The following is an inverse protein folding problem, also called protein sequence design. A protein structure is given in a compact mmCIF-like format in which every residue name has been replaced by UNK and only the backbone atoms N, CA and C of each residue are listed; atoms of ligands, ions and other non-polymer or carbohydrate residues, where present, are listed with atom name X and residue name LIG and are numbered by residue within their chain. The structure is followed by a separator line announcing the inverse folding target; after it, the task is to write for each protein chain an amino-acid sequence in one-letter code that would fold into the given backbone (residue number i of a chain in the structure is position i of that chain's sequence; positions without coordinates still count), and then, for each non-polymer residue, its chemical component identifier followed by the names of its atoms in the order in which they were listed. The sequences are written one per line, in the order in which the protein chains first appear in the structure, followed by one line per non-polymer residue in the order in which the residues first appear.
data_IF_884482395957
#
_entry.id   IF_884482395957
#
_cell.length_a   1.000
_cell.length_b   1.000
_cell.length_c   1.000
_cell.angle_alpha   90.00
_cell.angle_beta   90.00
_cell.angle_gamma   90.00
#
_symmetry.space_group_name_H-M   'P 1'
#
loop_
_entity.id
_entity.type
_entity.pdbx_description
1 polymer ?
#
# COMPACT_ATOMS: atom_id res chain seq x y z
N UNK A 1 19.73 -3.95 15.35
CA UNK A 1 18.47 -3.77 15.12
C UNK A 1 18.79 -5.73 14.39
N UNK A 2 17.69 -6.26 14.41
CA UNK A 2 17.23 -7.75 13.85
C UNK A 2 16.36 -7.52 12.24
N UNK A 3 17.36 -8.26 11.74
CA UNK A 3 16.30 -8.48 10.33
C UNK A 3 15.79 -9.45 10.10
N UNK A 4 14.67 -8.95 10.17
CA UNK A 4 13.84 -10.22 9.41
C UNK A 4 12.94 -9.87 7.98
N UNK A 5 12.45 -10.78 6.83
CA UNK A 5 12.37 -11.32 5.64
C UNK A 5 12.26 -9.92 4.89
N UNK A 6 10.93 -8.72 5.82
CA UNK A 6 10.33 -8.10 5.23
C UNK A 6 10.13 -6.98 6.00
N UNK A 7 11.26 -6.74 7.05
CA UNK A 7 10.77 -5.52 7.89
C UNK A 7 11.62 -5.33 8.95
N UNK A 8 11.91 -4.15 9.18
CA UNK A 8 13.05 -3.78 10.29
C UNK A 8 12.17 -3.56 11.38
N UNK A 9 12.39 -4.30 12.74
CA UNK A 9 12.08 -3.73 14.26
C UNK A 9 12.99 -2.80 14.90
N UNK A 10 12.56 -2.07 15.17
CA UNK A 10 13.39 -0.93 15.97
C UNK A 10 12.79 -0.39 17.45
N UNK A 11 13.67 -0.94 18.40
CA UNK A 11 13.33 -0.21 19.53
C UNK A 11 13.74 1.13 19.81
N UNK A 12 13.07 2.18 20.02
CA UNK A 12 13.34 3.40 20.76
C UNK A 12 13.36 3.69 22.05
N UNK A 13 14.24 5.05 21.76
CA UNK A 13 14.30 5.69 23.25
C UNK A 13 13.56 7.06 23.49
N UNK A 14 13.03 6.82 23.81
CA UNK A 14 11.92 8.50 23.66
C UNK A 14 11.92 9.34 24.84
N UNK A 15 11.90 10.36 25.29
CA UNK A 15 11.56 11.51 26.40
C UNK A 15 10.44 10.24 27.50
N UNK A 16 9.84 10.29 26.81
CA UNK A 16 8.27 9.65 27.61
C UNK A 16 8.32 7.66 27.72
N UNK A 17 9.38 7.54 27.31
CA UNK A 17 9.82 5.84 27.33
C UNK A 17 10.57 5.23 26.03
N UNK A 18 10.52 3.76 26.56
CA UNK A 18 11.17 2.96 25.18
C UNK A 18 9.77 2.39 24.46
N UNK A 19 9.92 2.64 23.26
CA UNK A 19 8.70 2.28 22.34
C UNK A 19 8.81 1.50 21.16
N UNK A 20 8.55 0.34 20.69
CA UNK A 20 8.59 -0.22 19.43
C UNK A 20 8.18 0.43 18.06
N UNK A 21 8.85 0.09 17.14
CA UNK A 21 8.22 0.09 15.75
C UNK A 21 8.18 -0.82 14.59
N UNK A 22 7.85 -1.38 14.08
CA UNK A 22 8.96 -1.75 13.00
C UNK A 22 7.79 -1.11 11.43
N UNK A 23 8.66 -1.33 10.77
CA UNK A 23 8.79 -0.63 8.72
C UNK A 23 9.29 -1.03 7.88
N UNK A 24 9.39 -0.73 6.81
CA UNK A 24 10.06 -1.34 5.53
C UNK A 24 11.51 -1.46 5.86
N UNK A 25 11.86 -2.88 5.41
CA UNK A 25 13.63 -3.06 5.49
C UNK A 25 14.18 -2.06 5.15
N UNK A 26 15.09 -1.65 6.44
CA UNK A 26 15.75 -0.63 6.28
C UNK A 26 17.10 -0.49 6.51
N UNK A 27 18.70 -0.52 6.01
CA UNK A 27 19.62 -0.89 6.57
C UNK A 27 20.23 0.28 7.86
N UNK A 28 19.63 -0.46 9.06
CA UNK A 28 20.06 0.59 10.43
C UNK A 28 21.08 0.50 11.32
N UNK A 29 21.39 1.11 12.14
CA UNK A 29 22.82 0.81 12.92
C UNK A 29 22.10 1.07 14.40
N UNK A 30 22.87 0.44 15.52
CA UNK A 30 21.96 0.24 16.99
C UNK A 30 22.87 2.02 17.23
N UNK A 31 22.39 2.36 18.21
CA UNK A 31 22.77 3.75 18.15
C UNK A 31 22.30 5.12 17.29
N UNK A 32 21.87 4.16 16.48
CA UNK A 32 21.65 5.58 15.18
C UNK A 32 20.12 6.49 16.19
N UNK A 33 20.30 7.40 15.65
CA UNK A 33 19.31 8.55 15.61
C UNK A 33 18.23 8.34 14.69
N UNK A 34 17.00 8.17 14.73
CA UNK A 34 15.96 8.30 13.67
C UNK A 34 14.48 9.00 14.07
N UNK A 35 14.00 9.67 13.04
CA UNK A 35 12.56 9.91 12.76
C UNK A 35 11.52 8.96 12.47
N UNK A 36 10.28 8.32 13.22
CA UNK A 36 9.20 7.31 12.69
C UNK A 36 8.75 8.28 11.95
N UNK A 37 8.22 7.83 10.56
CA UNK A 37 7.31 8.28 9.84
C UNK A 37 5.88 8.30 10.36
N UNK A 38 5.06 8.90 9.48
CA UNK A 38 3.68 8.28 9.90
C UNK A 38 3.46 6.86 9.85
N UNK A 39 2.52 6.23 11.23
CA UNK A 39 2.24 4.88 11.54
C UNK A 39 0.97 4.80 11.89
N UNK A 40 0.79 3.73 12.21
CA UNK A 40 -0.44 2.98 13.46
C UNK A 40 0.35 2.35 14.29
N UNK A 41 -0.35 2.62 15.50
CA UNK A 41 -0.30 1.65 16.61
C UNK A 41 -0.72 0.34 16.61
N UNK A 42 -0.38 -0.57 16.44
CA UNK A 42 -0.78 -1.66 16.94
C UNK A 42 -0.51 -2.07 18.16
N UNK A 43 -1.92 -3.16 19.06
CA UNK A 43 -1.40 -3.42 20.13
C UNK A 43 -1.46 -5.04 19.86
N UNK A 44 -1.04 -6.02 21.21
CA UNK A 44 -1.07 -7.25 21.25
C UNK A 44 -0.62 -7.86 19.89
N UNK A 45 0.35 -7.28 19.04
CA UNK A 45 0.77 -8.04 18.18
C UNK A 45 1.86 -9.16 18.20
N UNK A 46 1.39 -10.52 17.63
CA UNK A 46 2.49 -11.42 17.90
C UNK A 46 3.03 -11.51 16.33
N UNK A 47 4.40 -11.42 16.68
CA UNK A 47 5.76 -11.24 15.97
C UNK A 47 5.89 -12.95 15.57
N UNK A 48 5.71 -13.66 14.78
CA UNK A 48 6.41 -14.56 14.54
C UNK A 48 7.93 -14.86 13.96
N UNK A 49 8.77 -13.95 13.51
CA UNK A 49 10.02 -13.76 12.83
C UNK A 49 10.77 -13.74 14.47
N UNK A 50 10.13 -12.86 15.25
CA UNK A 50 10.89 -12.15 16.27
C UNK A 50 10.73 -13.71 17.74
N UNK A 51 9.64 -14.76 17.58
CA UNK A 51 8.91 -15.40 18.86
C UNK A 51 8.43 -14.53 19.97
N UNK A 52 7.78 -13.31 19.57
CA UNK A 52 7.81 -12.67 20.44
C UNK A 52 6.62 -11.69 19.93
N UNK A 53 5.55 -11.92 21.27
CA UNK A 53 4.64 -10.69 21.20
C UNK A 53 4.30 -9.46 21.53
N UNK A 54 4.38 -8.20 21.19
CA UNK A 54 4.40 -6.39 21.75
C UNK A 54 3.18 -6.53 22.18
N UNK A 55 3.27 -6.06 23.02
CA UNK A 55 2.06 -5.17 23.91
C UNK A 55 1.87 -4.18 22.99
N UNK A 56 2.54 -3.64 22.34
CA UNK A 56 2.37 -1.69 21.76
C UNK A 56 3.52 -1.92 20.37
N UNK A 57 3.14 -1.79 19.66
CA UNK A 57 4.23 -1.51 18.34
C UNK A 57 3.52 -0.55 17.14
N UNK A 58 4.54 0.15 16.53
CA UNK A 58 3.87 1.29 15.93
C UNK A 58 4.68 1.06 14.66
N UNK A 59 3.50 0.50 13.50
CA UNK A 59 3.93 0.18 12.15
C UNK A 59 3.78 1.52 11.59
N UNK A 60 4.88 1.73 11.27
CA UNK A 60 5.52 2.81 10.19
C UNK A 60 5.72 3.06 8.67
N UNK A 61 5.40 4.00 8.01
CA UNK A 61 5.96 3.83 6.41
C UNK A 61 7.11 4.03 5.98
N UNK A 62 8.13 4.57 6.91
CA UNK A 62 9.57 4.64 6.91
C UNK A 62 10.14 5.18 8.08
N UNK A 63 11.16 5.17 7.88
CA UNK A 63 12.68 5.55 9.25
C UNK A 63 13.37 6.67 8.38
N UNK A 64 12.98 7.75 9.06
CA UNK A 64 14.08 9.15 8.35
C UNK A 64 15.18 9.49 9.16
N UNK A 65 16.08 10.28 8.83
CA UNK A 65 17.34 10.62 9.61
C UNK A 65 17.27 11.98 9.85
N UNK A 66 16.93 12.32 11.31
CA UNK A 66 17.39 14.06 11.77
C UNK A 66 18.27 14.62 10.71
N UNK A 67 17.82 15.33 10.58
CA UNK A 67 18.49 16.53 9.71
C UNK A 67 18.29 16.31 7.98
N UNK A 68 18.00 15.03 7.41
CA UNK A 68 17.68 14.73 6.29
C UNK A 68 16.99 16.01 5.53
N UNK A 69 17.17 17.38 4.92
CA UNK A 69 16.97 18.39 3.80
C UNK A 69 15.27 19.33 4.30
N UNK A 70 16.02 19.85 5.07
CA UNK A 70 14.40 21.30 5.17
C UNK A 70 13.95 21.04 3.85
N UNK A 71 12.30 20.67 3.84
CA UNK A 71 11.44 20.74 2.75
C UNK A 71 9.75 21.30 3.38
N UNK A 72 9.03 22.18 3.24
CA UNK A 72 7.87 22.59 3.61
C UNK A 72 6.86 21.88 3.85
N UNK A 73 6.47 21.83 5.16
CA UNK A 73 4.75 20.71 5.77
C UNK A 73 4.11 20.34 4.78
N UNK A 74 4.01 21.37 3.75
CA UNK A 74 2.63 20.54 3.31
C UNK A 74 2.98 19.73 1.51
N UNK A 75 4.71 19.44 1.55
CA UNK A 75 5.63 18.76 0.73
C UNK A 75 5.68 17.53 1.33
N UNK A 76 6.23 17.53 2.92
CA UNK A 76 5.91 16.69 3.80
C UNK A 76 4.85 15.61 3.65
N UNK A 77 3.52 16.20 3.81
CA UNK A 77 2.20 15.43 3.71
C UNK A 77 1.99 15.21 2.06
N UNK A 78 2.85 15.30 1.01
CA UNK A 78 2.09 15.01 -0.04
C UNK A 78 3.35 14.14 -0.62
N UNK A 79 4.83 13.81 0.09
CA UNK A 79 5.62 13.14 -0.84
C UNK A 79 5.17 11.74 0.01
N UNK A 80 4.35 12.07 1.34
CA UNK A 80 3.66 10.89 2.04
C UNK A 80 2.60 10.39 1.31
N UNK A 81 1.38 10.78 0.83
CA UNK A 81 0.82 10.39 0.10
C UNK A 81 1.22 9.75 -1.85
N UNK A 82 2.69 9.82 -2.14
CA UNK A 82 2.88 8.86 -2.71
C UNK A 82 3.80 8.02 -2.11
N UNK A 83 4.51 7.78 -0.90
CA UNK A 83 5.03 7.20 0.11
C UNK A 83 4.94 6.18 0.78
N UNK A 84 3.19 5.85 -0.14
CA UNK A 84 2.40 4.95 0.64
C UNK A 84 3.14 2.99 -0.17
N UNK A 85 4.30 3.07 0.77
CA UNK A 85 4.69 1.72 0.99
C UNK A 85 3.88 0.36 1.45
N UNK A 86 3.20 0.15 0.56
CA UNK A 86 2.17 -1.23 0.73
C UNK A 86 3.28 -2.18 0.85
N UNK A 87 3.19 -3.56 1.95
CA UNK A 87 3.97 -4.31 2.09
C UNK A 87 4.28 -4.90 0.94
N UNK A 88 5.82 -4.79 0.50
CA UNK A 88 6.13 -6.29 -0.48
C UNK A 88 5.91 -7.28 0.58
N UNK A 89 4.60 -7.78 0.63
CA UNK A 89 4.69 -9.30 0.46
C UNK A 89 4.97 -9.90 -0.79
N UNK A 90 6.54 -10.31 -0.38
CA UNK A 90 7.41 -10.93 -1.36
C UNK A 90 6.73 -12.09 -1.52
N UNK A 91 5.30 -12.70 -0.86
CA UNK A 91 4.23 -14.22 -1.89
C UNK A 91 3.96 -13.82 -3.29
N UNK A 92 4.23 -14.33 -4.10
CA UNK A 92 4.08 -14.39 -5.48
C UNK A 92 2.51 -14.43 -5.09
N UNK A 93 2.35 -13.01 -5.51
CA UNK A 93 0.98 -13.09 -5.83
C UNK A 93 0.12 -13.71 -6.97
N UNK A 94 -0.75 -14.98 -6.71
CA UNK A 94 -1.20 -15.41 -7.62
C UNK A 94 -2.99 -15.60 -8.00
N UNK A 95 -3.55 -14.92 -8.01
CA UNK A 95 -4.72 -14.59 -8.39
C UNK A 95 -5.70 -15.47 -9.59
N UNK A 96 -6.28 -16.48 -9.71
CA UNK A 96 -7.12 -16.97 -10.39
C UNK A 96 -7.98 -15.58 -10.94
N UNK A 97 -7.82 -15.79 -12.73
CA UNK A 97 -8.55 -15.34 -13.28
C UNK A 97 -10.12 -15.17 -12.82
N UNK A 98 -11.20 -14.13 -13.12
CA UNK A 98 -12.22 -14.12 -12.92
C UNK A 98 -13.51 -14.98 -14.15
N UNK A 99 -14.06 -15.41 -13.89
CA UNK A 99 -14.81 -16.46 -15.02
C UNK A 99 -15.30 -15.25 -15.95
N UNK A 100 -14.92 -14.90 -17.34
CA UNK A 100 -15.26 -14.14 -18.02
C UNK A 100 -14.52 -12.47 -17.75
N UNK A 101 -13.64 -12.30 -16.77
CA UNK A 101 -12.93 -11.08 -16.55
C UNK A 101 -11.89 -11.40 -17.33
N UNK A 102 -10.55 -10.11 -17.01
CA UNK A 102 -9.52 -10.58 -17.52
C UNK A 102 -8.95 -10.31 -16.28
N UNK A 103 -7.30 -10.33 -17.07
CA UNK A 103 -5.87 -9.99 -15.73
C UNK A 103 -6.05 -8.84 -15.90
N UNK A 104 -5.00 -8.88 -14.69
CA UNK A 104 -4.13 -7.11 -14.24
C UNK A 104 -3.54 -6.75 -15.34
N UNK A 105 -2.51 -7.12 -16.23
CA UNK A 105 -1.91 -6.58 -17.32
C UNK A 105 -2.58 -7.09 -18.76
N UNK A 106 -3.93 -7.81 -18.14
CA UNK A 106 -4.79 -7.75 -19.70
C UNK A 106 -5.42 -6.37 -19.58
N UNK A 107 -5.77 -5.57 -18.91
CA UNK A 107 -6.26 -3.83 -19.12
C UNK A 107 -5.39 -3.16 -19.51
N UNK A 108 -4.74 -3.64 -19.44
CA UNK A 108 -3.31 -2.40 -20.53
C UNK A 108 -3.67 -2.66 -22.11
N UNK A 109 -3.97 -3.73 -22.86
CA UNK A 109 -4.42 -3.47 -23.99
C UNK A 109 -5.70 -3.00 -24.34
N UNK A 110 -7.17 -2.17 -23.24
CA UNK A 110 -8.29 -2.05 -23.61
C UNK A 110 -8.33 -0.78 -23.75
N UNK A 111 -9.17 -0.04 -24.19
CA UNK A 111 -9.05 1.65 -24.50
C UNK A 111 -10.28 2.20 -23.46
N UNK A 112 -9.72 3.38 -23.73
CA UNK A 112 -10.76 4.18 -22.60
C UNK A 112 -12.49 4.10 -22.89
N UNK A 113 -13.41 3.41 -21.31
CA UNK A 113 -14.46 3.59 -21.68
C UNK A 113 -14.92 1.88 -21.43
N UNK A 114 -13.96 0.77 -21.49
CA UNK A 114 -13.96 -0.11 -22.22
C UNK A 114 -14.45 -1.31 -20.94
N UNK A 115 -15.49 -2.04 -20.94
CA UNK A 115 -15.70 -2.85 -19.43
C UNK A 115 -14.75 -3.08 -18.62
N UNK A 116 -14.54 -3.06 -17.36
CA UNK A 116 -13.50 -3.84 -16.87
C UNK A 116 -13.89 -4.96 -15.61
N UNK A 117 -13.80 -6.43 -16.25
CA UNK A 117 -14.17 -7.35 -14.83
C UNK A 117 -12.64 -7.43 -14.46
N UNK A 118 -12.32 -8.14 -13.16
CA UNK A 118 -11.11 -8.46 -12.66
C UNK A 118 -11.05 -8.66 -11.91
N UNK A 119 -10.46 -9.76 -10.92
CA UNK A 119 -9.88 -10.33 -9.63
C UNK A 119 -8.55 -10.02 -9.53
N UNK A 120 -8.65 -9.56 -8.44
CA UNK A 120 -7.48 -9.25 -7.87
C UNK A 120 -6.66 -8.92 -6.38
N UNK A 121 -6.00 -9.20 -5.82
CA UNK A 121 -5.45 -8.84 -4.33
C UNK A 121 -5.43 -7.31 -4.06
N UNK A 122 -6.20 -6.18 -2.93
CA UNK A 122 -5.89 -5.49 -2.87
C UNK A 122 -4.43 -5.55 -2.22
N UNK A 123 -3.81 -4.85 -2.65
CA UNK A 123 -2.19 -4.49 -2.43
C UNK A 123 -1.91 -3.00 -1.72
N UNK A 124 -2.64 -2.10 -2.05
CA UNK A 124 -2.72 -0.92 -1.22
C UNK A 124 -4.01 0.02 -1.00
N UNK A 125 -4.53 0.54 -0.27
CA UNK A 125 -5.71 0.93 0.59
C UNK A 125 -5.70 2.52 1.26
N UNK A 126 -5.79 3.61 0.56
CA UNK A 126 -6.23 5.07 0.73
C UNK A 126 -8.05 5.20 1.16
N UNK A 127 -7.90 5.69 2.15
CA UNK A 127 -9.57 5.51 2.15
C UNK A 127 -9.82 7.26 2.10
N UNK A 128 -10.88 7.57 1.52
CA UNK A 128 -11.68 9.23 1.79
C UNK A 128 -10.69 10.10 1.02
N UNK A 129 -10.01 10.00 -0.14
CA UNK A 129 -9.47 11.18 -0.79
C UNK A 129 -10.21 11.25 -1.63
N UNK A 130 -10.45 12.55 -1.82
CA UNK A 130 -11.24 13.40 -2.68
C UNK A 130 -13.00 12.39 -2.29
N UNK A 131 -13.26 12.02 -1.26
CA UNK A 131 -14.52 11.88 -1.30
C UNK A 131 -14.82 9.84 -1.77
N UNK A 132 -13.82 9.53 -1.91
CA UNK A 132 -13.81 8.34 -2.41
C UNK A 132 -12.40 7.55 -1.93
N UNK A 133 -12.21 5.83 -1.77
CA UNK A 133 -11.50 5.40 -1.84
C UNK A 133 -10.62 4.65 -2.65
N UNK A 134 -9.70 4.62 -2.78
CA UNK A 134 -8.59 4.45 -3.67
C UNK A 134 -7.39 3.02 -3.37
N UNK A 135 -7.36 2.44 -4.46
CA UNK A 135 -7.39 0.69 -4.29
C UNK A 135 -6.02 0.53 -5.09
N UNK A 136 -5.08 -0.17 -5.26
CA UNK A 136 -4.22 -0.29 -5.72
C UNK A 136 -4.28 -2.46 -5.40
N UNK A 137 -4.47 -2.98 -7.21
CA UNK A 137 -4.74 -4.35 -6.97
C UNK A 137 -3.92 -5.14 -8.26
N UNK A 138 -3.47 -5.96 -7.17
CA UNK A 138 -2.72 -7.03 -8.46
C UNK A 138 -3.43 -8.40 -8.84
N UNK A 139 -3.05 -9.26 -9.24
CA UNK A 139 -3.61 -10.48 -9.38
C UNK A 139 -1.93 -11.48 -9.94
N UNK A 140 -0.93 -10.62 -9.74
CA UNK A 140 0.23 -11.19 -10.58
C UNK A 140 0.55 -11.65 -11.86
N UNK A 141 -0.16 -11.38 -12.44
CA UNK A 141 0.02 -11.01 -14.23
C UNK A 141 0.67 -9.70 -14.15
N UNK A 142 1.79 -9.89 -15.16
CA UNK A 142 2.51 -8.69 -16.23
C UNK A 142 3.33 -8.21 -14.48
N UNK A 143 4.70 -7.17 -15.10
CA UNK A 143 5.34 -7.12 -14.20
C UNK A 143 5.88 -5.23 -14.38
N UNK A 144 6.27 -4.48 -13.16
CA UNK A 144 6.21 -3.41 -12.86
C UNK A 144 5.10 -2.80 -13.09
N UNK A 145 4.71 -1.38 -13.50
CA UNK A 145 3.55 -0.99 -14.09
C UNK A 145 2.34 -1.49 -14.32
N UNK A 146 2.87 -2.74 -15.92
CA UNK A 146 1.55 -3.42 -15.83
C UNK A 146 1.13 -4.64 -14.70
N UNK A 147 1.63 -4.60 -13.58
CA UNK A 147 1.03 -5.33 -12.70
C UNK A 147 0.06 -4.78 -11.44
N UNK A 148 -0.07 -3.77 -12.51
CA UNK A 148 -0.78 -2.99 -11.29
C UNK A 148 -2.14 -2.23 -11.63
N UNK A 149 -3.15 -1.95 -11.37
CA UNK A 149 -4.56 -1.12 -11.49
C UNK A 149 -4.19 -0.76 -10.64
N UNK A 150 -4.87 0.78 -10.61
CA UNK A 150 -5.57 1.53 -9.89
C UNK A 150 -6.87 1.85 -9.79
N UNK A 151 -7.53 1.56 -8.42
CA UNK A 151 -9.23 1.43 -8.89
C UNK A 151 -9.47 2.62 -7.33
N UNK A 152 -10.55 3.50 -7.80
CA UNK A 152 -11.51 3.93 -7.07
C UNK A 152 -12.75 3.36 -6.87
N UNK A 153 -12.95 3.51 -5.44
CA UNK A 153 -14.53 3.07 -5.38
C UNK A 153 -15.02 3.80 -3.70
N UNK A 154 -16.79 3.43 -3.66
CA UNK A 154 -17.56 4.04 -2.88
C UNK A 154 -17.19 2.87 -1.47
N UNK A 155 -17.08 1.37 -2.20
CA UNK A 155 -16.98 0.19 -1.14
C UNK A 155 -15.64 0.46 -0.45
N UNK A 156 -15.54 -0.18 1.12
CA UNK A 156 -14.56 -0.39 1.62
C UNK A 156 -14.20 -1.37 1.69
N UNK A 157 -12.87 -2.22 1.16
CA UNK A 157 -12.05 -3.18 1.33
C UNK A 157 -10.56 -2.85 2.33
N UNK A 158 -10.15 -4.00 2.72
CA UNK A 158 -8.92 -4.11 3.19
C UNK A 158 -7.46 -4.45 2.48
N UNK A 159 -6.60 -4.32 2.72
CA UNK A 159 -5.48 -4.44 2.15
C UNK A 159 -5.53 -6.12 2.45
N UNK A 160 -5.28 -7.06 1.51
CA UNK A 160 -4.61 -8.26 1.59
C UNK A 160 -6.28 -8.79 1.25
N UNK A 161 -7.57 -8.32 0.99
CA UNK A 161 -8.70 -8.67 0.63
C UNK A 161 -8.61 -9.43 -0.82
N UNK A 162 -8.74 -10.51 -0.95
CA UNK A 162 -9.40 -10.83 -2.95
C UNK A 162 -11.08 -10.03 -3.35
N UNK A 163 -10.59 -9.43 -4.21
CA UNK A 163 -11.71 -8.73 -4.52
C UNK A 163 -12.44 -8.83 -6.28
N UNK A 164 -13.70 -8.86 -6.55
CA UNK A 164 -13.68 -8.77 -8.08
C UNK A 164 -13.94 -7.15 -7.90
N UNK A 165 -13.03 -6.87 -8.72
CA UNK A 165 -13.59 -4.95 -9.73
C UNK A 165 -14.53 -5.42 -10.77
N UNK A 166 -15.39 -4.40 -10.97
CA UNK A 166 -16.17 -3.79 -12.24
C UNK A 166 -16.20 -2.67 -11.89
N UNK A 167 -15.67 -2.05 -13.17
CA UNK A 167 -15.92 -0.96 -13.92
C UNK A 167 -16.01 -0.44 -15.19
N UNK A 168 -15.15 0.90 -15.47
CA UNK A 168 -14.81 1.14 -16.59
C UNK A 168 -13.43 1.62 -17.07
N UNK A 169 -12.76 1.61 -17.65
CA UNK A 169 -11.44 1.91 -17.88
C UNK A 169 -11.20 3.31 -18.43
N UNK A 170 -10.71 4.80 -17.35
CA UNK A 170 -10.38 5.85 -17.65
C UNK A 170 -8.97 5.70 -17.64
N UNK A 171 -8.57 6.45 -19.08
CA UNK A 171 -6.94 6.97 -19.81
C UNK A 171 -6.73 8.51 -19.41
N UNK A 172 -5.76 8.71 -19.19
CA UNK A 172 -4.86 10.13 -18.86
C UNK A 172 -5.79 10.94 -17.85
N UNK A 173 -5.85 10.66 -16.74
CA UNK A 173 -6.84 10.84 -15.85
C UNK A 173 -5.63 11.81 -14.83
N UNK A 174 -5.86 13.05 -14.88
CA UNK A 174 -5.25 14.10 -14.29
C UNK A 174 -6.31 14.78 -12.74
N UNK A 175 -5.84 14.30 -12.06
CA UNK A 175 -6.53 15.11 -10.94
C UNK A 175 -5.93 16.24 -9.99
N UNK A 176 -5.10 17.17 -10.46
CA UNK A 176 -4.30 18.00 -10.31
C UNK A 176 -3.38 17.76 -9.45
N UNK A 177 -2.61 18.58 -9.25
CA UNK A 177 -1.17 18.15 -8.25
C UNK A 177 -0.18 17.84 -8.35
N UNK A 178 -0.10 17.07 -9.71
CA UNK A 178 0.83 16.20 -10.19
C UNK A 178 0.09 14.86 -9.94
N UNK A 179 -1.26 14.29 -9.52
CA UNK A 179 -1.91 13.51 -9.97
C UNK A 179 -2.15 12.80 -10.90
N UNK A 180 -1.73 12.02 -12.09
CA UNK A 180 -1.62 11.54 -13.35
C UNK A 180 -1.62 10.36 -13.20
N UNK A 181 -2.59 9.83 -13.69
CA UNK A 181 -2.98 8.01 -13.43
C UNK A 181 -3.33 8.01 -15.18
N UNK A 182 -2.35 7.22 -16.05
CA UNK A 182 -2.57 6.69 -17.88
C UNK A 182 -3.34 5.69 -18.01
N UNK A 183 -3.73 4.76 -16.76
CA UNK A 183 -5.07 3.73 -16.84
C UNK A 183 -5.32 3.99 -14.91
N UNK A 184 -6.80 3.89 -15.16
CA UNK A 184 -7.37 4.07 -13.89
C UNK A 184 -8.67 3.39 -13.65
N UNK A 185 -9.52 2.65 -13.06
CA UNK A 185 -11.03 2.33 -12.95
C UNK A 185 -11.77 3.20 -12.04
N UNK A 186 -12.55 4.03 -12.62
CA UNK A 186 -13.10 4.49 -11.88
C UNK A 186 -14.62 4.44 -11.27
N UNK A 187 -14.75 4.83 -9.93
CA UNK A 187 -15.98 4.18 -9.39
C UNK A 187 -16.44 2.86 -9.82
N UNK A 188 -15.60 1.98 -9.55
CA UNK A 188 -15.95 0.89 -9.81
C UNK A 188 -16.58 0.33 -8.36
N UNK A 189 -17.77 -1.10 -8.87
CA UNK A 189 -17.92 -2.10 -7.79
C UNK A 189 -17.27 -2.94 -7.56
N UNK A 190 -16.79 -3.23 -6.06
CA UNK A 190 -15.90 -3.95 -5.34
C UNK A 190 -16.90 -5.38 -4.52
N UNK A 191 -16.74 -5.94 -4.61
CA UNK A 191 -17.03 -7.11 -3.70
C UNK A 191 -16.06 -8.04 -3.27
N UNK A 192 -16.25 -8.39 -2.24
CA UNK A 192 -15.27 -8.97 -1.53
C UNK A 192 -15.44 -10.43 -2.26
N UNK A 193 -14.21 -11.61 -2.58
CA UNK A 193 -14.60 -12.67 -3.00
C UNK A 193 -13.84 -13.31 -2.05
N UNK A 194 -14.96 -14.15 -1.06
CA UNK A 194 -14.55 -15.56 -0.48
C UNK A 194 -13.68 -16.68 -1.22
N UNK A 195 -12.77 -16.77 -1.49
CA UNK A 195 -12.53 -17.96 -2.37
C UNK A 195 -12.11 -19.15 -1.20
#
# INVERSE_FOLDING_TARGET
TMDAASYTYVKLKTADGELWAAGPKTPMQVGETIELGQGMLMTDFPSKELDRTFAEIWFVGGFAKPGAATMDPVSRELQNAHSGLGAKVDEAIDVARADGGQTVSGIYALGAGDPVLVRGKVVKANYNIMGTNWYHIQDGSGDGEQGDITVTSAARVNVGDVVLVKGKLSLDRDFGAGYRYARIVEDAELTADAL
#
